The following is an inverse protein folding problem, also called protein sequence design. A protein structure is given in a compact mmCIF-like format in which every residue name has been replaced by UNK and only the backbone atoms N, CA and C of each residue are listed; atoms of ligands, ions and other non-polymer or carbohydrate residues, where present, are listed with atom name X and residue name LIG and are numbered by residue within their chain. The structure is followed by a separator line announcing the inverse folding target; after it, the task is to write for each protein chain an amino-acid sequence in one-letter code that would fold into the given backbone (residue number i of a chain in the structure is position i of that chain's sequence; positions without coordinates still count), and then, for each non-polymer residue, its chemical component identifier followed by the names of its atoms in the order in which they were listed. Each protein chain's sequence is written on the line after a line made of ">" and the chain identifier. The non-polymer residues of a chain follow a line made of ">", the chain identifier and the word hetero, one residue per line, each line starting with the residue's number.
data_IF_533625745739
#
_entry.id   IF_533625745739
#
_cell.length_a   1.000
_cell.length_b   1.000
_cell.length_c   1.000
_cell.angle_alpha   90.00
_cell.angle_beta   90.00
_cell.angle_gamma   90.00
#
_symmetry.space_group_name_H-M   'P 1'
#
loop_
_entity.id
_entity.type
_entity.pdbx_description
1 polymer ?
#
# COMPACT_ATOMS: atom_id res chain seq x y z
N UNK A 1 35.03 -2.04 18.50
CA UNK A 1 34.45 -1.67 19.81
C UNK A 1 33.27 -2.49 20.20
N UNK A 2 33.56 -2.26 21.88
CA UNK A 2 31.80 -3.37 22.49
C UNK A 2 30.92 -2.49 22.01
N UNK A 3 29.20 -2.89 21.84
CA UNK A 3 28.27 -1.74 22.09
C UNK A 3 27.35 -2.68 22.51
N UNK A 4 26.20 -1.91 23.55
CA UNK A 4 25.20 -2.67 24.43
C UNK A 4 24.62 -3.23 23.80
N UNK A 5 24.27 -4.65 24.34
CA UNK A 5 22.99 -5.27 23.56
C UNK A 5 21.34 -4.52 23.56
N UNK A 6 21.23 -3.80 24.34
CA UNK A 6 20.12 -2.75 24.04
C UNK A 6 20.09 -1.84 22.90
N UNK A 7 21.25 -1.50 22.25
CA UNK A 7 21.70 -0.85 21.39
C UNK A 7 21.08 -1.44 20.07
N UNK A 8 21.85 -2.97 20.17
CA UNK A 8 21.31 -3.99 19.30
C UNK A 8 20.24 -3.92 18.64
N UNK A 9 19.46 -4.14 19.95
CA UNK A 9 17.54 -4.56 20.31
C UNK A 9 17.35 -3.04 19.83
N UNK A 10 17.09 -1.86 19.74
CA UNK A 10 16.96 -0.40 19.65
C UNK A 10 16.92 -0.49 17.80
N UNK A 11 17.98 -0.75 17.54
CA UNK A 11 18.30 -0.95 15.59
C UNK A 11 16.96 -1.69 15.34
N UNK A 12 16.99 -2.81 15.68
CA UNK A 12 15.88 -3.66 15.74
C UNK A 12 14.15 -2.97 15.22
N UNK A 13 14.18 -2.86 16.23
CA UNK A 13 13.21 -1.93 16.66
C UNK A 13 12.52 -0.81 15.84
N UNK A 14 13.53 -0.09 15.68
CA UNK A 14 13.37 1.29 14.78
C UNK A 14 13.31 0.99 13.33
N UNK A 15 14.51 -0.39 12.55
CA UNK A 15 13.53 -0.68 11.39
C UNK A 15 12.49 -1.53 11.01
N UNK A 16 12.05 -2.00 11.94
CA UNK A 16 10.48 -3.01 11.77
C UNK A 16 9.24 -1.21 11.58
N UNK A 17 9.84 -0.27 12.46
CA UNK A 17 9.00 1.03 12.92
C UNK A 17 8.68 1.48 11.49
N UNK A 18 10.15 1.88 10.99
CA UNK A 18 9.98 2.27 9.40
C UNK A 18 9.15 1.30 8.83
N UNK A 19 9.75 0.08 8.77
CA UNK A 19 9.12 -0.40 7.60
C UNK A 19 7.48 -0.59 7.64
N UNK A 20 7.08 -0.85 9.04
CA UNK A 20 5.50 -0.66 9.01
C UNK A 20 5.04 0.94 8.51
N UNK A 21 5.79 1.80 9.07
CA UNK A 21 5.36 3.25 8.18
C UNK A 21 5.44 3.40 6.75
N UNK A 22 6.47 2.74 5.87
CA UNK A 22 6.19 2.45 4.69
C UNK A 22 4.73 1.98 4.35
N UNK A 23 4.61 0.73 4.90
CA UNK A 23 3.56 -0.32 4.40
C UNK A 23 1.92 0.81 4.28
N UNK A 24 2.34 1.52 5.76
CA UNK A 24 0.96 2.38 5.99
C UNK A 24 1.14 3.38 4.78
N UNK A 25 2.15 3.84 4.39
CA UNK A 25 1.74 4.58 3.20
C UNK A 25 1.57 4.33 1.65
N UNK A 26 1.83 2.94 1.36
CA UNK A 26 1.40 2.31 0.07
C UNK A 26 -0.07 2.16 0.66
N UNK A 27 0.07 1.83 1.69
CA UNK A 27 -1.75 1.06 1.85
C UNK A 27 -2.29 2.41 1.43
N UNK A 28 -2.18 3.88 1.49
CA UNK A 28 -3.44 4.69 0.99
C UNK A 28 -3.14 4.86 -0.18
N UNK A 29 -2.29 4.74 -1.08
CA UNK A 29 -2.35 4.10 -2.67
C UNK A 29 -3.66 3.01 -3.08
N UNK A 30 -3.40 2.38 -2.17
CA UNK A 30 -4.22 0.85 -2.81
C UNK A 30 -5.39 0.70 -2.74
N UNK A 31 -5.57 1.96 -1.75
CA UNK A 31 -7.05 2.13 -1.38
C UNK A 31 -7.59 3.02 -2.27
N UNK A 32 -7.08 3.68 -3.30
CA UNK A 32 -7.61 4.01 -4.48
C UNK A 32 -7.65 3.30 -5.03
N UNK A 33 -9.12 3.10 -5.56
CA UNK A 33 -9.95 2.19 -7.41
C UNK A 33 -10.06 3.06 -8.59
N UNK A 34 -10.01 2.42 -9.41
CA UNK A 34 -10.35 2.84 -11.10
C UNK A 34 -11.60 2.59 -11.29
N UNK A 35 -12.15 2.11 -10.22
CA UNK A 35 -13.76 2.21 -11.23
C UNK A 35 -14.49 3.04 -11.40
N UNK A 36 -15.01 2.92 -12.05
CA UNK A 36 -15.98 3.74 -13.58
C UNK A 36 -14.65 4.42 -14.70
N UNK A 37 -13.64 4.11 -14.04
CA UNK A 37 -12.61 4.52 -15.39
C UNK A 37 -12.55 3.87 -16.65
N UNK A 38 -13.56 2.73 -17.09
CA UNK A 38 -13.87 2.01 -18.19
C UNK A 38 -12.28 1.67 -18.99
N UNK A 39 -12.21 1.74 -19.73
CA UNK A 39 -11.11 1.10 -20.77
C UNK A 39 -10.02 2.07 -20.57
N UNK A 40 -10.39 3.37 -20.54
CA UNK A 40 -8.81 4.13 -20.77
C UNK A 40 -9.37 5.60 -19.60
N UNK A 41 -10.02 4.86 -18.66
CA UNK A 41 -10.33 6.52 -17.19
C UNK A 41 -10.73 7.06 -17.49
N UNK A 42 -11.53 7.28 -19.27
CA UNK A 42 -12.66 8.06 -19.63
C UNK A 42 -13.89 8.21 -18.80
N UNK A 43 -14.15 7.03 -18.47
CA UNK A 43 -16.05 6.94 -17.83
C UNK A 43 -16.62 6.61 -18.70
N UNK A 44 -16.32 6.23 -19.84
CA UNK A 44 -17.35 6.06 -21.28
C UNK A 44 -18.04 4.88 -20.61
N UNK A 45 -19.96 5.05 -20.92
CA UNK A 45 -20.62 3.87 -20.25
C UNK A 45 -20.81 3.61 -19.02
N UNK A 46 -19.47 4.68 -17.66
CA UNK A 46 -19.95 4.10 -16.18
C UNK A 46 -20.85 5.04 -16.07
N UNK A 47 -22.50 4.80 -15.30
CA UNK A 47 -22.95 6.23 -14.78
C UNK A 47 -22.14 6.65 -13.38
N UNK A 48 -22.32 7.98 -13.37
CA UNK A 48 -21.64 8.12 -11.93
C UNK A 48 -21.75 7.61 -10.60
N UNK A 49 -23.03 7.67 -10.35
CA UNK A 49 -23.85 6.51 -9.27
C UNK A 49 -23.35 4.92 -9.06
N UNK A 50 -22.92 4.72 -10.20
CA UNK A 50 -22.57 3.41 -10.59
C UNK A 50 -21.24 3.31 -8.93
N UNK A 51 -20.19 4.41 -9.45
CA UNK A 51 -19.09 4.73 -8.81
C UNK A 51 -19.12 4.73 -7.54
N UNK A 52 -20.04 5.31 -7.36
CA UNK A 52 -20.51 5.42 -5.60
C UNK A 52 -21.03 4.72 -4.81
N UNK A 53 -21.79 3.96 -5.50
CA UNK A 53 -22.85 2.81 -4.78
C UNK A 53 -21.49 1.54 -4.82
N UNK A 54 -20.76 1.60 -5.77
CA UNK A 54 -19.37 0.53 -5.93
C UNK A 54 -18.32 0.70 -4.69
N UNK A 55 -18.25 1.22 -4.47
CA UNK A 55 -17.36 2.02 -3.29
C UNK A 55 -17.79 1.94 -1.84
N UNK A 56 -19.28 2.81 -2.51
CA UNK A 56 -20.12 2.63 -0.08
C UNK A 56 -19.98 0.92 0.04
N UNK A 57 -20.24 -0.25 -1.10
CA UNK A 57 -20.59 -1.49 -0.95
C UNK A 57 -19.15 -2.14 -0.25
N UNK A 58 -18.44 -1.96 -1.06
CA UNK A 58 -16.91 -2.18 -0.87
C UNK A 58 -16.45 -1.94 0.68
N UNK A 59 -16.42 -0.53 1.06
CA UNK A 59 -16.43 -0.15 2.28
C UNK A 59 -17.34 -0.79 3.51
N UNK A 60 -18.24 -1.05 3.12
CA UNK A 60 -19.44 -1.73 4.14
C UNK A 60 -19.23 -2.98 4.27
N UNK A 61 -18.26 -3.82 3.18
CA UNK A 61 -18.46 -5.24 3.32
C UNK A 61 -16.83 -5.28 3.80
N UNK A 62 -16.19 -5.13 3.29
CA UNK A 62 -14.22 -4.54 4.10
C UNK A 62 -13.99 -4.04 5.16
N UNK A 63 -14.79 -2.88 5.42
CA UNK A 63 -14.39 -2.30 6.65
C UNK A 63 -13.20 -1.22 6.74
N UNK A 64 -12.30 -1.25 4.64
CA UNK A 64 -11.52 -0.57 4.32
C UNK A 64 -11.86 0.54 3.67
N UNK A 65 -11.18 1.70 3.69
CA UNK A 65 -11.23 3.03 3.22
C UNK A 65 -11.10 3.61 2.14
N UNK A 66 -11.69 2.60 1.39
CA UNK A 66 -11.57 2.69 -0.42
C UNK A 66 -12.33 3.94 -1.10
N UNK A 67 -11.39 4.51 -1.74
CA UNK A 67 -11.54 5.74 -2.49
C UNK A 67 -11.68 5.84 -4.07
N UNK A 68 -12.03 6.63 -4.85
CA UNK A 68 -11.73 6.73 -5.96
C UNK A 68 -10.44 7.20 -6.39
N UNK A 69 -9.46 7.23 -7.62
CA UNK A 69 -8.83 7.43 -7.61
C UNK A 69 -9.21 8.98 -8.38
N UNK A 70 -8.20 10.15 -8.69
CA UNK A 70 -8.56 11.13 -9.15
C UNK A 70 -8.13 11.43 -10.53
N UNK A 71 -7.45 10.24 -11.25
CA UNK A 71 -6.69 10.11 -12.41
C UNK A 71 -6.67 8.79 -12.66
N UNK A 72 -8.27 7.90 -13.25
CA UNK A 72 -7.85 6.60 -13.04
C UNK A 72 -7.38 6.14 -14.30
N UNK A 73 -6.90 7.27 -15.41
CA UNK A 73 -5.81 6.78 -16.28
C UNK A 73 -4.82 6.28 -15.92
N UNK A 74 -4.28 7.17 -14.57
CA UNK A 74 -2.58 6.71 -14.71
C UNK A 74 -2.88 4.96 -13.79
N UNK A 75 -4.03 4.54 -13.01
CA UNK A 75 -3.82 3.31 -12.78
C UNK A 75 -4.38 2.57 -13.50
N UNK A 76 -5.08 2.39 -14.51
CA UNK A 76 -5.25 1.51 -15.91
C UNK A 76 -3.85 1.35 -16.47
N UNK A 77 -2.89 2.28 -16.59
CA UNK A 77 -1.82 2.11 -17.65
C UNK A 77 -0.63 1.91 -16.77
N UNK A 78 -0.63 1.97 -15.17
CA UNK A 78 0.44 1.67 -14.36
C UNK A 78 -0.07 0.79 -13.17
N UNK A 79 0.57 -0.06 -12.65
CA UNK A 79 0.39 -0.84 -11.55
C UNK A 79 1.35 0.09 -10.55
N UNK A 80 1.84 0.94 -10.51
CA UNK A 80 3.25 1.70 -9.45
C UNK A 80 2.77 0.80 -8.34
N UNK A 81 1.76 1.34 -8.12
CA UNK A 81 1.41 1.15 -6.46
C UNK A 81 1.51 -0.44 -5.99
N UNK A 82 1.20 -1.19 -6.95
CA UNK A 82 1.75 -2.96 -6.31
C UNK A 82 3.05 -3.45 -6.55
N UNK A 83 4.04 -2.66 -7.51
CA UNK A 83 5.35 -2.15 -7.69
C UNK A 83 5.81 -1.61 -6.23
N UNK A 84 5.29 -0.55 -5.86
CA UNK A 84 6.13 -0.06 -4.47
C UNK A 84 5.94 -0.88 -3.41
N UNK A 85 4.09 -1.56 -3.08
CA UNK A 85 4.31 -3.09 -2.33
C UNK A 85 4.84 -3.50 -2.16
N UNK A 86 5.68 -4.20 -3.54
CA UNK A 86 6.34 -5.12 -3.77
C UNK A 86 7.65 -4.73 -3.28
N UNK A 87 8.27 -4.01 -3.47
CA UNK A 87 9.75 -2.87 -2.89
C UNK A 87 9.70 -3.19 -1.27
N UNK A 88 8.26 -2.56 -0.79
CA UNK A 88 8.51 -2.25 0.67
C UNK A 88 8.59 -3.58 1.72
N UNK A 89 8.04 -4.56 0.84
CA UNK A 89 7.81 -6.18 1.39
C UNK A 89 9.32 -6.52 1.18
N UNK A 90 10.16 -6.57 0.03
CA UNK A 90 11.29 -6.89 -0.23
C UNK A 90 11.92 -6.03 0.88
N UNK A 91 11.85 -4.73 1.34
CA UNK A 91 12.81 -3.81 2.42
C UNK A 91 12.25 -4.76 3.61
N UNK A 92 11.28 -5.18 3.76
CA UNK A 92 10.62 -5.75 5.42
C UNK A 92 11.37 -7.42 5.21
N UNK A 93 11.59 -8.10 4.29
CA UNK A 93 12.42 -9.44 4.16
C UNK A 93 13.90 -9.38 4.07
N UNK A 94 14.51 -8.27 3.66
CA UNK A 94 15.92 -8.07 3.77
C UNK A 94 16.14 -7.62 5.43
N UNK A 95 14.95 -6.73 5.99
CA UNK A 95 15.40 -6.25 7.60
C UNK A 95 15.17 -7.88 8.66
N UNK A 96 14.10 -8.37 7.87
CA UNK A 96 14.08 -9.67 8.95
C UNK A 96 15.05 -10.72 8.55
N UNK A 97 15.65 -10.66 7.68
CA UNK A 97 16.88 -11.88 7.32
C UNK A 97 17.98 -10.92 7.73
N UNK A 98 18.06 -10.08 8.29
CA UNK A 98 19.04 -9.49 8.86
C UNK A 98 19.22 -9.92 10.70
N UNK A 99 18.09 -9.61 11.12
CA UNK A 99 18.04 -9.71 12.25
C UNK A 99 18.01 -11.44 12.45
N UNK A 100 17.80 -12.44 11.34
CA UNK A 100 17.66 -13.99 11.96
C UNK A 100 18.69 -14.62 11.44
N UNK A 101 19.76 -13.82 10.62
CA UNK A 101 21.35 -14.15 10.74
C UNK A 101 22.26 -13.58 11.94
N UNK A 102 21.30 -13.00 12.74
CA UNK A 102 22.63 -12.04 13.96
C UNK A 102 21.75 -12.32 15.41
N UNK A 103 20.79 -13.05 15.43
CA UNK A 103 20.28 -13.95 16.50
C UNK A 103 20.87 -15.45 16.92
#
# INVERSE_FOLDING_TARGET
>A
MPIPLEMEFAVYKEQLMKTKQRLESVLQELYLLLLGGTIFGTGLNASSQYTDYALANLRELTGFPFKTNSVKAEGIASHNSLAYLSSVLKLLALTLLKMTNNI
#
